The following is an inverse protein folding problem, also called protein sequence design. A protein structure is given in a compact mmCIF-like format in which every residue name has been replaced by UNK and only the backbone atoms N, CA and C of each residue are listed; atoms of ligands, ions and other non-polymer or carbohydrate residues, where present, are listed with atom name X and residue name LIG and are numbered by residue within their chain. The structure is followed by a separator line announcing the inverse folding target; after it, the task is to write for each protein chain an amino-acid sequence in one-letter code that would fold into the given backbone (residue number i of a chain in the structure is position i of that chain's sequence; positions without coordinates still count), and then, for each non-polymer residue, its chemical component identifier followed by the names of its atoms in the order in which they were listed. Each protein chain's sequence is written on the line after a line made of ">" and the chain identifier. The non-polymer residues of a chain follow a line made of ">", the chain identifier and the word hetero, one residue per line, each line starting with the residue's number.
data_IF_786118866846
#
_entry.id   IF_786118866846
#
_cell.length_a   1.000
_cell.length_b   1.000
_cell.length_c   1.000
_cell.angle_alpha   90.00
_cell.angle_beta   90.00
_cell.angle_gamma   90.00
#
_symmetry.space_group_name_H-M   'P 1'
#
loop_
_entity.id
_entity.type
_entity.pdbx_description
1 polymer ?
#
# COMPACT_ATOMS: atom_id res chain seq x y z
N UNK A 1 -8.27 -13.66 6.46
CA UNK A 1 -7.10 -13.21 7.22
C UNK A 1 -6.38 -14.46 7.83
N UNK A 2 -6.96 -15.29 8.63
CA UNK A 2 -6.31 -16.36 9.37
C UNK A 2 -5.24 -16.58 8.29
N UNK A 3 -5.25 -17.51 7.15
CA UNK A 3 -4.13 -17.59 6.06
C UNK A 3 -2.73 -17.11 6.17
N UNK A 4 -3.30 -15.87 5.84
CA UNK A 4 -2.14 -14.53 5.48
C UNK A 4 -1.13 -14.49 6.59
N UNK A 5 -1.79 -14.39 8.21
CA UNK A 5 -0.88 -14.20 9.32
C UNK A 5 -0.77 -15.63 10.11
N UNK A 6 -1.13 -16.95 9.67
CA UNK A 6 -0.09 -17.94 9.34
C UNK A 6 0.97 -18.15 8.25
N UNK A 7 0.96 -18.01 7.66
CA UNK A 7 2.19 -17.73 7.18
C UNK A 7 3.12 -16.71 7.31
N UNK A 8 2.78 -15.40 7.74
CA UNK A 8 3.23 -14.49 7.92
C UNK A 8 4.10 -14.71 9.80
N UNK A 9 3.72 -16.08 10.27
CA UNK A 9 4.26 -16.51 11.62
C UNK A 9 5.96 -17.00 11.24
N UNK A 10 6.65 -16.71 12.44
CA UNK A 10 7.85 -17.03 12.27
C UNK A 10 8.17 -18.46 12.22
N UNK A 11 7.04 -19.17 11.99
CA UNK A 11 7.53 -20.96 11.98
C UNK A 11 8.05 -20.88 10.81
N UNK A 12 7.13 -20.10 9.82
CA UNK A 12 7.28 -20.19 8.33
C UNK A 12 8.11 -19.61 7.37
N UNK A 13 9.41 -20.49 6.82
CA UNK A 13 9.89 -19.29 5.63
C UNK A 13 9.09 -18.74 4.50
N UNK A 14 7.91 -18.88 4.35
CA UNK A 14 7.33 -18.79 2.70
C UNK A 14 7.02 -17.59 2.37
N UNK A 15 6.36 -16.49 3.66
CA UNK A 15 6.62 -15.07 3.75
C UNK A 15 7.76 -14.69 2.92
N UNK A 16 8.72 -15.41 3.55
CA UNK A 16 9.72 -14.40 3.33
C UNK A 16 10.43 -15.02 1.78
N UNK A 17 9.85 -16.01 1.08
CA UNK A 17 10.55 -16.13 -0.14
C UNK A 17 9.61 -15.61 -1.00
N UNK A 18 8.17 -15.84 -1.27
CA UNK A 18 7.36 -15.00 -1.58
C UNK A 18 7.72 -13.32 -1.79
N UNK A 19 7.84 -12.80 -0.60
CA UNK A 19 8.63 -11.39 -0.72
C UNK A 19 10.19 -11.23 -1.18
N UNK A 20 11.05 -12.17 -1.38
CA UNK A 20 12.12 -11.95 -1.81
C UNK A 20 11.72 -12.34 -3.92
N UNK A 21 11.61 -13.47 -4.15
CA UNK A 21 10.81 -13.40 -5.21
C UNK A 21 9.93 -12.53 -5.91
N UNK A 22 9.14 -11.45 -5.17
CA UNK A 22 8.55 -10.15 -5.87
C UNK A 22 9.46 -9.24 -6.19
N UNK A 23 10.65 -9.08 -5.10
CA UNK A 23 11.42 -8.28 -5.81
C UNK A 23 13.04 -8.74 -6.45
N UNK A 24 12.56 -9.96 -7.00
CA UNK A 24 13.97 -10.83 -7.69
C UNK A 24 13.62 -10.63 -9.05
N UNK A 25 14.61 -9.73 -10.11
CA UNK A 25 14.45 -9.97 -11.46
C UNK A 25 14.97 -11.19 -11.95
N UNK A 26 15.32 -12.29 -11.05
CA UNK A 26 15.69 -13.02 -11.92
C UNK A 26 14.54 -14.29 -12.37
N UNK A 27 13.90 -14.12 -12.93
CA UNK A 27 13.09 -15.23 -13.76
C UNK A 27 11.93 -14.58 -13.73
N UNK A 28 11.25 -14.18 -14.73
CA UNK A 28 9.80 -12.93 -15.03
C UNK A 28 8.39 -14.13 -14.37
N UNK A 29 8.41 -15.29 -14.39
CA UNK A 29 7.08 -16.31 -14.08
C UNK A 29 7.14 -16.49 -12.63
N UNK A 30 8.21 -16.55 -12.08
CA UNK A 30 8.54 -16.54 -10.76
C UNK A 30 7.88 -15.13 -9.80
N UNK A 31 8.49 -14.32 -10.52
CA UNK A 31 8.30 -12.94 -9.93
C UNK A 31 6.93 -12.24 -10.02
N UNK A 32 6.67 -12.82 -11.31
CA UNK A 32 4.67 -12.44 -11.38
C UNK A 32 3.75 -13.50 -10.35
N UNK A 33 4.19 -14.72 -9.94
CA UNK A 33 3.80 -15.46 -9.15
C UNK A 33 3.70 -14.91 -7.97
N UNK A 34 4.91 -14.31 -7.42
CA UNK A 34 5.49 -13.92 -6.51
C UNK A 34 4.40 -12.26 -5.94
N UNK A 35 4.56 -11.78 -6.80
CA UNK A 35 4.19 -10.14 -6.81
C UNK A 35 2.64 -10.51 -6.52
N UNK A 36 1.89 -11.78 -7.20
CA UNK A 36 0.17 -11.87 -7.03
C UNK A 36 0.37 -12.69 -5.52
N UNK A 37 1.24 -13.29 -5.30
CA UNK A 37 1.10 -14.01 -3.94
C UNK A 37 1.47 -13.29 -2.53
N UNK A 38 2.07 -12.14 -2.83
CA UNK A 38 2.75 -10.68 -1.91
C UNK A 38 0.99 -9.79 -1.86
N UNK A 39 0.51 -9.70 -3.06
CA UNK A 39 -0.87 -8.73 -2.90
C UNK A 39 -1.70 -10.13 -2.00
N UNK A 40 -1.72 -11.07 -2.04
CA UNK A 40 -2.42 -11.91 -1.21
C UNK A 40 -2.24 -11.60 -0.40
N UNK A 41 -0.58 -11.84 0.90
CA UNK A 41 -0.41 -11.86 2.11
C UNK A 41 -0.35 -10.45 2.82
N UNK A 42 -0.29 -9.29 2.03
CA UNK A 42 -0.51 -8.15 2.33
C UNK A 42 -2.20 -8.06 2.60
N UNK A 43 -3.21 -8.61 2.37
CA UNK A 43 -4.30 -8.77 2.19
C UNK A 43 -5.06 -8.51 1.60
N UNK A 44 -5.56 -8.03 0.16
CA UNK A 44 -6.20 -7.92 -0.85
C UNK A 44 -7.37 -6.93 0.12
N UNK A 45 -7.48 -5.32 -0.26
CA UNK A 45 -8.07 -4.51 0.50
C UNK A 45 -10.03 -5.10 0.55
N UNK A 46 -9.89 -5.95 1.71
CA UNK A 46 -11.35 -5.67 2.14
C UNK A 46 -11.58 -5.04 3.03
N UNK A 47 -13.09 -4.43 2.68
CA UNK A 47 -13.98 -3.20 3.42
C UNK A 47 -13.54 -2.36 4.53
N UNK A 48 -13.11 -1.46 4.41
CA UNK A 48 -13.16 -0.14 5.29
C UNK A 48 -13.15 -0.32 6.45
N UNK A 49 -13.06 -1.53 7.51
CA UNK A 49 -13.19 -1.38 8.61
C UNK A 49 -12.56 -2.98 9.52
N UNK A 50 -12.07 -3.98 8.98
CA UNK A 50 -10.94 -4.88 9.37
C UNK A 50 -9.72 -4.49 9.77
N UNK A 51 -9.27 -4.87 10.78
CA UNK A 51 -7.77 -4.73 10.85
C UNK A 51 -7.11 -5.86 9.83
N UNK A 52 -6.16 -5.88 8.96
CA UNK A 52 -6.21 -6.59 7.79
C UNK A 52 -5.39 -7.47 8.17
N UNK A 53 -4.17 -7.39 9.20
CA UNK A 53 -3.31 -8.37 10.32
C UNK A 53 -3.58 -8.16 10.93
N UNK A 54 -3.42 -9.10 11.85
CA UNK A 54 -2.89 -9.21 13.57
C UNK A 54 -1.07 -8.18 13.79
N UNK A 55 -0.85 -7.17 14.69
CA UNK A 55 0.29 -7.03 14.92
C UNK A 55 1.73 -7.24 14.47
N UNK A 56 1.61 -8.72 14.94
CA UNK A 56 3.14 -9.40 14.98
C UNK A 56 3.06 -10.11 13.54
N UNK A 57 1.89 -10.71 12.62
CA UNK A 57 1.83 -10.50 11.30
C UNK A 57 2.02 -9.51 10.24
N UNK A 58 1.86 -8.32 10.83
CA UNK A 58 1.97 -6.84 10.24
C UNK A 58 3.31 -6.69 10.32
N UNK A 59 4.08 -6.51 11.63
CA UNK A 59 5.33 -6.39 11.92
C UNK A 59 6.51 -7.04 10.94
N UNK A 60 5.72 -8.54 10.89
CA UNK A 60 6.81 -9.64 9.86
C UNK A 60 6.45 -9.26 8.42
N UNK A 61 5.64 -9.02 7.85
CA UNK A 61 5.50 -8.08 6.70
C UNK A 61 6.66 -7.01 6.01
N UNK A 62 6.18 -6.32 7.28
CA UNK A 62 7.14 -5.02 7.07
C UNK A 62 8.63 -5.13 7.24
N UNK A 63 8.94 -5.89 8.12
CA UNK A 63 10.35 -6.48 8.13
C UNK A 63 10.77 -6.82 7.11
N UNK A 64 9.80 -7.86 6.29
CA UNK A 64 10.32 -8.81 5.34
C UNK A 64 11.00 -7.72 3.79
N UNK A 65 9.58 -6.91 4.00
CA UNK A 65 10.41 -6.09 2.95
C UNK A 65 11.16 -5.02 2.87
N UNK A 66 11.64 -4.46 4.03
CA UNK A 66 12.69 -4.02 4.56
C UNK A 66 13.94 -4.54 4.06
N UNK A 67 13.88 -5.78 4.46
CA UNK A 67 14.93 -6.62 4.27
C UNK A 67 14.98 -7.08 2.94
N UNK A 68 14.14 -7.53 1.84
CA UNK A 68 14.15 -6.76 0.93
C UNK A 68 15.24 -6.65 0.08
N UNK A 69 14.76 -4.81 0.72
CA UNK A 69 14.84 -3.81 0.11
C UNK A 69 16.45 -3.39 0.60
N UNK A 70 17.43 -3.96 1.73
CA UNK A 70 18.22 -3.84 2.39
C UNK A 70 19.53 -5.05 1.10
N UNK A 71 18.55 -5.96 1.06
CA UNK A 71 19.84 -7.05 -0.43
C UNK A 71 19.46 -6.69 -1.28
N UNK A 72 19.15 -5.30 -1.94
CA UNK A 72 18.72 -4.75 -3.35
C UNK A 72 19.61 -3.43 -3.56
N UNK A 73 20.13 -3.16 -4.52
CA UNK A 73 20.78 -1.86 -4.85
C UNK A 73 19.72 -0.86 -4.44
N UNK A 74 18.85 -0.90 -4.37
CA UNK A 74 17.26 -0.04 -3.88
C UNK A 74 17.05 0.43 -2.64
N UNK A 75 17.88 -0.52 -1.62
CA UNK A 75 18.20 0.15 -0.45
C UNK A 75 16.74 0.59 0.77
N UNK A 76 16.24 1.11 -0.33
CA UNK A 76 14.61 1.39 0.48
C UNK A 76 13.15 0.29 -0.14
N UNK A 77 12.20 0.65 0.52
CA UNK A 77 10.43 0.05 -0.10
C UNK A 77 10.20 0.77 -1.56
N UNK A 78 10.68 1.89 -1.12
CA UNK A 78 9.81 2.67 -2.12
C UNK A 78 10.61 2.55 -3.70
N UNK A 79 11.86 2.37 -3.77
CA UNK A 79 13.10 1.83 -4.55
C UNK A 79 12.64 0.24 -4.96
N UNK A 80 12.27 -0.56 -4.46
CA UNK A 80 11.59 -1.79 -4.89
C UNK A 80 10.39 -1.83 -5.94
N UNK A 81 9.47 -0.71 -5.05
CA UNK A 81 8.29 -0.92 -5.88
C UNK A 81 8.45 0.07 -7.04
N UNK A 82 9.17 1.02 -7.06
CA UNK A 82 9.40 2.18 -8.31
C UNK A 82 10.17 0.51 -9.39
N UNK A 83 10.99 0.11 -8.97
CA UNK A 83 11.56 -0.66 -9.96
C UNK A 83 10.49 -1.92 -10.58
N UNK A 84 9.14 -2.13 -9.92
CA UNK A 84 8.34 -3.25 -10.48
C UNK A 84 7.74 -2.45 -11.25
N UNK A 85 7.22 -1.05 -11.35
CA UNK A 85 6.88 -0.22 -11.82
C UNK A 85 7.08 0.28 -12.81
N UNK A 86 8.28 0.13 -12.77
CA UNK A 86 9.55 0.33 -14.24
C UNK A 86 9.47 -0.74 -14.98
N UNK A 87 9.27 -1.66 -15.15
CA UNK A 87 9.20 -3.29 -15.50
C UNK A 87 7.81 -3.18 -16.82
N UNK A 88 7.72 -3.92 -17.90
CA UNK A 88 6.89 -3.91 -18.91
C UNK A 88 5.52 -4.24 -18.46
N UNK A 89 3.87 -3.87 -18.99
CA UNK A 89 3.01 -3.90 -18.44
C UNK A 89 2.65 -4.93 -17.34
N UNK A 90 3.03 -6.32 -18.10
CA UNK A 90 2.58 -7.74 -17.13
C UNK A 90 2.88 -7.50 -15.93
N UNK A 91 4.22 -7.24 -15.74
CA UNK A 91 4.51 -7.03 -14.33
C UNK A 91 4.26 -6.01 -13.25
N UNK A 92 3.69 -4.39 -13.85
CA UNK A 92 3.44 -3.24 -13.84
C UNK A 92 1.86 -4.26 -13.20
N UNK A 93 0.82 -4.37 -13.94
CA UNK A 93 -0.22 -4.95 -13.70
C UNK A 93 0.19 -5.43 -12.08
N UNK A 94 0.76 -7.25 -11.98
CA UNK A 94 1.17 -7.97 -10.79
C UNK A 94 1.42 -6.93 -9.81
N UNK A 95 2.10 -5.82 -9.91
CA UNK A 95 2.62 -5.02 -8.76
C UNK A 95 1.90 -3.88 -8.53
N UNK A 96 0.86 -3.33 -9.12
CA UNK A 96 -0.37 -2.40 -8.64
C UNK A 96 -1.38 -3.07 -7.55
N UNK A 97 -1.53 -4.39 -7.64
CA UNK A 97 -2.31 -5.00 -6.49
C UNK A 97 -1.71 -5.23 -5.13
N UNK A 98 -0.22 -5.52 -4.73
CA UNK A 98 0.18 -5.37 -3.62
C UNK A 98 0.45 -3.81 -3.22
N UNK A 99 0.60 -3.08 -4.02
CA UNK A 99 0.59 -1.76 -3.67
C UNK A 99 -0.53 -1.08 -3.40
N UNK A 100 -1.58 -1.40 -3.67
CA UNK A 100 -2.80 -1.23 -3.87
C UNK A 100 -3.10 -1.73 -2.28
N UNK A 101 -2.73 -2.94 -1.87
CA UNK A 101 -2.93 -3.38 -0.51
C UNK A 101 -2.04 -2.59 0.60
N UNK A 102 -0.98 -2.77 0.61
CA UNK A 102 0.04 -2.29 1.56
C UNK A 102 0.14 -0.91 1.99
N UNK A 103 -0.34 0.11 0.40
CA UNK A 103 -0.94 1.58 0.91
C UNK A 103 -1.60 1.93 2.18
N UNK A 104 -2.74 1.21 2.25
CA UNK A 104 -3.45 0.98 3.71
C UNK A 104 -3.08 1.26 4.55
N UNK A 105 -1.41 0.49 5.32
CA UNK A 105 -0.38 1.19 6.57
C UNK A 105 0.01 2.21 6.52
N UNK A 106 0.11 2.90 7.14
CA UNK A 106 1.02 4.47 6.92
C UNK A 106 2.09 4.41 7.30
N UNK A 107 3.02 2.85 7.08
CA UNK A 107 4.67 2.80 6.60
C UNK A 107 4.72 2.50 5.58
N UNK A 108 3.98 1.87 4.81
CA UNK A 108 3.95 2.17 2.79
C UNK A 108 3.67 3.24 2.40
N UNK A 109 2.62 3.32 3.17
CA UNK A 109 1.76 4.99 2.31
C UNK A 109 3.21 6.58 1.94
N UNK A 110 3.73 6.19 3.10
CA UNK A 110 5.08 7.10 3.73
C UNK A 110 6.02 6.86 2.26
N UNK A 111 6.35 5.73 2.14
CA UNK A 111 7.76 5.01 1.25
C UNK A 111 6.71 5.49 0.15
N UNK A 112 5.85 5.33 -0.75
CA UNK A 112 5.19 5.36 -1.65
C UNK A 112 4.87 6.98 -1.88
N UNK A 113 4.34 7.77 -1.10
CA UNK A 113 4.25 9.32 -1.25
C UNK A 113 5.80 9.96 -1.24
N UNK A 114 6.88 9.37 -0.93
CA UNK A 114 8.44 9.80 -0.27
C UNK A 114 9.25 10.16 -2.17
N UNK A 115 8.56 8.92 -3.07
CA UNK A 115 9.07 8.77 -4.78
C UNK A 115 8.33 9.36 -5.25
N UNK A 116 8.31 10.42 -6.07
CA UNK A 116 7.29 11.14 -7.27
C UNK A 116 7.15 10.60 -7.96
N UNK A 117 8.52 9.73 -8.41
CA UNK A 117 8.11 9.01 -10.24
C UNK A 117 6.97 7.70 -9.54
N UNK A 118 7.04 7.27 -8.71
CA UNK A 118 6.28 6.21 -8.52
C UNK A 118 4.39 7.21 -8.71
N UNK A 119 4.58 8.26 -8.21
CA UNK A 119 3.12 9.03 -7.89
C UNK A 119 2.76 9.52 -9.40
N UNK A 120 3.63 9.76 -10.39
CA UNK A 120 3.85 9.90 -12.25
C UNK A 120 3.19 8.39 -12.85
N UNK A 121 4.04 7.39 -12.44
CA UNK A 121 3.32 5.96 -13.09
C UNK A 121 2.08 6.04 -12.88
N UNK A 122 2.14 5.83 -11.54
CA UNK A 122 0.26 5.55 -11.30
C UNK A 122 -1.02 6.44 -11.65
N UNK A 123 -0.37 7.69 -12.53
CA UNK A 123 -1.04 8.86 -12.27
C UNK A 123 -0.87 9.00 -13.86
N UNK A 124 -0.23 8.51 -14.69
CA UNK A 124 -0.32 8.74 -15.91
C UNK A 124 -1.04 8.14 -16.77
N UNK A 125 -2.00 8.72 -17.76
CA UNK A 125 -3.18 8.11 -17.92
C UNK A 125 -2.78 7.09 -19.27
N UNK A 126 -1.63 7.03 -19.77
CA UNK A 126 -0.93 6.02 -21.18
C UNK A 126 -0.08 5.67 -20.81
N UNK A 127 0.34 4.95 -19.34
CA UNK A 127 1.59 4.23 -19.01
C UNK A 127 0.66 2.75 -19.43
N UNK A 128 -0.95 2.69 -19.21
CA UNK A 128 -1.43 1.00 -19.16
C UNK A 128 -2.48 1.39 -20.74
N UNK A 129 -2.32 0.49 -21.35
CA UNK A 129 -3.17 0.44 -22.84
C UNK A 129 -4.25 -0.65 -23.01
N UNK A 130 -4.51 -1.62 -22.23
CA UNK A 130 -4.89 -2.57 -21.77
C UNK A 130 -6.39 -2.28 -20.77
N UNK A 131 -7.74 -2.87 -21.07
CA UNK A 131 -8.42 -2.40 -19.85
C UNK A 131 -8.03 -2.71 -18.43
N UNK A 132 -7.62 -3.71 -18.27
CA UNK A 132 -7.35 -4.13 -17.16
C UNK A 132 -6.12 -3.45 -16.32
N UNK A 133 -5.06 -3.33 -17.32
CA UNK A 133 -3.88 -2.64 -16.82
C UNK A 133 -4.50 -1.42 -16.10
N UNK A 134 -5.88 -0.61 -17.12
CA UNK A 134 -5.95 0.94 -16.37
C UNK A 134 -6.86 1.04 -15.09
N UNK A 135 -7.68 -0.58 -15.11
CA UNK A 135 -8.73 -0.82 -14.19
C UNK A 135 -7.62 -0.55 -12.56
N UNK A 136 -6.70 -1.65 -12.82
CA UNK A 136 -5.94 -1.83 -11.55
C UNK A 136 -4.83 -0.92 -11.49
N UNK A 137 -4.17 0.20 -12.23
CA UNK A 137 -3.55 1.58 -12.52
C UNK A 137 -4.66 2.73 -11.42
N UNK A 138 -5.64 2.78 -12.38
CA UNK A 138 -6.82 3.57 -11.11
C UNK A 138 -6.78 3.00 -10.09
N UNK A 139 -7.56 1.41 -9.38
CA UNK A 139 -7.09 1.35 -8.11
C UNK A 139 -6.43 1.18 -7.43
N UNK A 140 -4.81 1.62 -7.70
CA UNK A 140 -4.00 1.75 -7.22
C UNK A 140 -3.46 3.80 -6.67
N UNK A 141 -3.97 4.05 -8.16
CA UNK A 141 -4.36 5.66 -7.44
C UNK A 141 -4.95 5.93 -6.61
N UNK A 142 -6.79 5.86 -7.14
CA UNK A 142 -7.43 5.78 -5.73
C UNK A 142 -6.98 5.49 -4.72
N UNK A 143 -6.40 4.39 -4.02
CA UNK A 143 -5.72 3.76 -2.96
C UNK A 143 -5.13 4.85 -2.11
N UNK A 144 -3.81 5.53 -2.81
CA UNK A 144 -3.01 6.31 -2.72
C UNK A 144 -3.94 7.42 -2.40
N UNK A 145 -4.57 7.97 -3.13
CA UNK A 145 -5.19 9.40 -2.79
C UNK A 145 -6.29 9.38 -1.84
N UNK A 146 -6.61 7.87 -1.44
CA UNK A 146 -7.74 8.41 -0.64
C UNK A 146 -7.37 8.67 1.10
N UNK A 147 -5.94 7.64 0.89
CA UNK A 147 -5.54 7.61 2.16
C UNK A 147 -4.28 8.98 2.65
N UNK A 148 -3.48 9.89 1.46
CA UNK A 148 -2.72 9.92 1.68
C UNK A 148 -3.33 11.83 1.99
N UNK A 149 -4.46 12.13 1.23
CA UNK A 149 -5.67 13.15 1.79
C UNK A 149 -6.21 13.15 3.51
N UNK A 150 -6.30 11.82 3.72
CA UNK A 150 -6.55 11.56 4.97
C UNK A 150 -5.42 12.09 6.02
N UNK A 151 -4.08 11.06 5.49
CA UNK A 151 -2.76 11.40 5.99
C UNK A 151 -3.05 12.86 6.41
N UNK A 152 -3.26 13.74 5.32
CA UNK A 152 -2.65 15.33 5.34
C UNK A 152 -3.73 16.03 6.33
N UNK A 153 -4.95 15.44 6.39
CA UNK A 153 -6.21 16.11 7.12
C UNK A 153 -5.60 15.92 8.54
N UNK A 154 -5.35 14.70 8.69
CA UNK A 154 -5.11 14.11 10.21
C UNK A 154 -3.38 15.62 10.54
N UNK A 155 -2.41 15.21 9.69
CA UNK A 155 -1.49 15.75 10.06
C UNK A 155 -1.92 17.63 10.56
N UNK A 156 -2.73 17.86 9.26
CA UNK A 156 -3.32 19.57 9.58
C UNK A 156 -3.89 19.46 10.90
N UNK A 157 -4.71 18.63 11.07
CA UNK A 157 -5.27 18.77 12.40
C UNK A 157 -6.96 19.67 12.43
N UNK A 158 -7.50 19.43 13.15
CA UNK A 158 -8.72 19.91 13.19
C UNK A 158 -9.18 21.49 12.86
N UNK A 159 -7.88 22.25 13.42
CA UNK A 159 -7.61 24.02 12.87
C UNK A 159 -7.01 24.31 12.35
N UNK A 160 -6.55 23.62 11.19
CA UNK A 160 -6.41 24.08 9.67
C UNK A 160 -7.20 24.07 8.55
N UNK A 161 -8.37 23.31 8.56
CA UNK A 161 -8.81 23.02 7.53
C UNK A 161 -10.08 24.61 7.34
N UNK A 162 -8.95 25.80 7.24
CA UNK A 162 -9.97 27.03 6.86
C UNK A 162 -11.12 26.81 5.20
N UNK A 163 -12.06 26.67 5.95
CA UNK A 163 -13.37 26.89 4.75
C UNK A 163 -14.63 25.88 5.05
N UNK A 164 -15.15 25.59 6.41
CA UNK A 164 -16.47 24.71 6.36
C UNK A 164 -16.34 25.76 8.27
N UNK A 165 -17.67 25.72 7.91
CA UNK A 165 -18.75 26.66 9.55
C UNK A 165 -18.37 25.43 10.41
N UNK A 166 -17.39 25.98 11.19
CA UNK A 166 -17.12 25.02 13.07
C UNK A 166 -18.27 24.30 13.24
N UNK A 167 -18.32 22.90 13.83
CA UNK A 167 -19.34 22.67 14.40
C UNK A 167 -19.42 23.22 15.78
N UNK A 168 -20.86 24.04 15.85
CA UNK A 168 -21.09 24.81 17.28
C UNK A 168 -21.99 24.38 17.86
N UNK A 169 -21.38 23.99 19.07
CA UNK A 169 -21.58 23.19 20.42
C UNK A 169 -23.35 23.70 20.39
N UNK A 170 -24.87 23.03 20.72
CA UNK A 170 -25.37 23.07 20.92
C UNK A 170 -25.84 23.78 22.15
N UNK A 171 -25.14 25.23 22.63
CA UNK A 171 -25.35 25.49 24.35
C UNK A 171 -26.73 25.77 24.67
N UNK A 172 -27.68 24.59 25.40
CA UNK A 172 -28.52 24.86 25.76
C UNK A 172 -28.64 25.69 27.49
N UNK A 173 -29.24 26.64 27.24
CA UNK A 173 -28.91 27.41 28.71
C UNK A 173 -30.35 26.67 29.28
N UNK A 174 -30.21 26.21 30.63
CA UNK A 174 -31.18 25.38 31.62
C UNK A 174 -32.45 26.90 31.55
N UNK A 175 -33.04 26.21 30.75
CA UNK A 175 -34.57 26.97 31.58
C UNK A 175 -34.43 27.08 33.09
N UNK A 176 -34.63 28.06 33.44
CA UNK A 176 -34.50 28.65 34.98
C UNK A 176 -36.04 28.23 35.06
N UNK A 177 -35.86 27.70 36.36
CA UNK A 177 -37.41 27.19 37.53
C UNK A 177 -38.12 28.48 37.71
#
# INVERSE_FOLDING_TARGET
>A
TQGAELLLSSTYPVARHVVYAAFDRQGRGKQLAALHALGNLAGDAQSDNSVILNGSAEETLRLLIYEAASRSPKLIPSGLFLSVLQQEAETRLAGYRPITALVARPWCLMEICSKEEIVDIVTDPSIETTKIGMEARYGCCQAIHKLSHLQDAVRRGPFLARRRPEAQPVVMTAERF
#
